data_IF_777323354068
#
_entry.id   IF_777323354068
#
_cell.length_a   1.000
_cell.length_b   1.000
_cell.length_c   1.000
_cell.angle_alpha   90.00
_cell.angle_beta   90.00
_cell.angle_gamma   90.00
#
_symmetry.space_group_name_H-M   'P 1'
#
loop_
_entity.id
_entity.type
_entity.pdbx_description
1 polymer ?
#
# COMPACT_ATOMS: atom_id res chain seq x y z
N UNK A 1 16.89 -15.02 -0.91
CA UNK A 1 17.58 -14.54 -1.50
C UNK A 1 17.47 -14.49 -3.01
N UNK A 2 16.25 -13.67 -3.38
CA UNK A 2 15.86 -13.83 -4.53
C UNK A 2 17.33 -13.80 -5.90
N UNK A 3 17.88 -14.75 -6.81
CA UNK A 3 18.41 -14.12 -7.36
C UNK A 3 17.68 -13.60 -8.85
N UNK A 4 18.36 -13.03 -9.95
CA UNK A 4 18.02 -11.96 -10.94
C UNK A 4 17.89 -13.97 -12.06
N UNK A 5 16.57 -13.93 -12.61
CA UNK A 5 16.23 -14.66 -13.81
C UNK A 5 17.50 -14.77 -15.17
N UNK A 6 17.74 -15.87 -15.81
CA UNK A 6 18.97 -15.37 -16.58
C UNK A 6 18.05 -15.04 -18.09
N UNK A 7 16.78 -15.23 -17.89
CA UNK A 7 15.77 -14.56 -19.36
C UNK A 7 15.31 -13.18 -19.17
N UNK A 8 15.57 -12.48 -18.18
CA UNK A 8 15.49 -11.05 -17.92
C UNK A 8 17.12 -10.20 -18.59
N UNK A 9 16.96 -9.52 -19.55
CA UNK A 9 17.69 -8.55 -19.79
C UNK A 9 18.18 -7.57 -19.18
N UNK A 10 19.00 -7.02 -18.99
CA UNK A 10 18.88 -5.59 -17.84
C UNK A 10 19.16 -4.64 -19.53
N UNK A 11 18.97 -3.49 -19.10
CA UNK A 11 18.26 -3.11 -18.09
C UNK A 11 16.84 -2.71 -17.75
N UNK A 12 16.34 -3.98 -16.99
CA UNK A 12 14.70 -4.12 -15.95
C UNK A 12 15.14 -3.81 -14.88
N UNK A 13 13.49 -3.15 -14.66
CA UNK A 13 13.23 -3.48 -13.04
C UNK A 13 12.65 -4.02 -12.73
N UNK A 14 13.31 -4.91 -11.28
CA UNK A 14 12.44 -6.30 -11.29
C UNK A 14 11.65 -6.10 -9.63
N UNK A 15 10.43 -6.18 -9.32
CA UNK A 15 9.75 -5.69 -7.84
C UNK A 15 9.88 -6.83 -7.49
N UNK A 16 10.25 -7.77 -6.16
CA UNK A 16 9.97 -8.28 -5.12
C UNK A 16 8.60 -8.55 -4.70
N UNK A 17 7.79 -9.27 -5.10
CA UNK A 17 5.98 -8.88 -4.85
C UNK A 17 5.83 -9.23 -3.28
N UNK A 18 6.64 -10.08 -2.72
CA UNK A 18 5.95 -10.89 -1.24
C UNK A 18 6.23 -9.51 -0.26
N UNK A 19 7.73 -8.71 -0.67
CA UNK A 19 7.99 -7.75 -0.26
C UNK A 19 6.88 -6.34 -0.58
N UNK A 20 6.75 -6.56 -1.59
CA UNK A 20 5.82 -5.08 -1.66
C UNK A 20 4.52 -5.31 -0.93
N UNK A 21 3.56 -6.68 -0.75
CA UNK A 21 2.64 -6.78 -0.30
C UNK A 21 2.81 -6.86 1.32
N UNK A 22 4.00 -7.27 1.90
CA UNK A 22 4.03 -6.99 3.22
C UNK A 22 4.15 -5.40 3.62
N UNK A 23 4.84 -4.75 2.66
CA UNK A 23 4.95 -3.11 2.88
C UNK A 23 3.86 -2.51 2.63
N UNK A 24 2.81 -2.85 1.78
CA UNK A 24 1.72 -2.23 2.00
C UNK A 24 0.78 -2.75 3.21
N UNK A 25 0.91 -4.10 3.27
CA UNK A 25 -0.22 -4.62 4.15
C UNK A 25 0.72 -3.66 5.91
N UNK A 26 1.93 -3.61 6.15
CA UNK A 26 2.91 -3.07 6.84
C UNK A 26 1.97 -1.71 7.59
N UNK A 27 2.03 -0.84 6.12
CA UNK A 27 1.79 0.51 6.77
C UNK A 27 0.13 0.72 6.24
N UNK A 28 -0.69 -0.01 6.12
CA UNK A 28 -1.96 -0.05 6.10
C UNK A 28 -2.78 -0.12 7.50
N UNK A 29 -1.94 -1.35 8.14
CA UNK A 29 -2.35 -1.93 9.60
C UNK A 29 -1.52 -0.80 10.51
N UNK A 30 -0.64 -0.33 10.20
CA UNK A 30 -0.30 1.23 10.89
C UNK A 30 -1.27 2.54 11.31
N UNK A 31 -1.97 2.89 10.22
CA UNK A 31 -2.50 3.95 9.94
C UNK A 31 -3.55 3.81 10.44
N UNK A 32 -4.58 2.74 9.92
CA UNK A 32 -5.83 1.54 10.61
C UNK A 32 -5.66 2.03 12.37
N UNK A 33 -4.83 1.20 12.73
CA UNK A 33 -4.60 1.55 14.42
C UNK A 33 -4.76 2.73 14.89
N UNK A 34 -4.14 3.76 14.26
CA UNK A 34 -4.46 5.29 14.33
C UNK A 34 -5.60 6.13 14.26
N UNK A 35 -6.55 5.49 13.55
CA UNK A 35 -7.92 5.74 12.97
C UNK A 35 -8.30 6.56 12.23
N UNK A 36 -6.72 6.33 11.08
CA UNK A 36 -6.40 7.60 10.34
C UNK A 36 -7.00 6.83 8.92
N UNK A 37 -7.25 7.48 7.58
CA UNK A 37 -6.60 6.96 6.28
C UNK A 37 -5.54 7.12 5.99
N UNK A 38 -4.67 5.94 5.61
CA UNK A 38 -3.76 6.15 4.40
C UNK A 38 -3.62 6.97 3.23
N UNK A 39 -2.96 7.85 3.17
CA UNK A 39 -3.42 8.40 1.34
C UNK A 39 -2.28 8.22 0.79
N UNK A 40 -2.43 7.37 -0.32
CA UNK A 40 -0.68 6.80 -0.96
C UNK A 40 -0.17 8.08 -1.87
N UNK A 41 1.47 7.91 -1.95
CA UNK A 41 2.16 9.08 -2.49
C UNK A 41 2.27 8.10 -3.64
N UNK A 42 1.87 8.27 -5.07
CA UNK A 42 2.68 7.45 -5.98
C UNK A 42 3.90 7.70 -6.80
N UNK A 43 4.31 9.40 -6.48
CA UNK A 43 5.51 9.31 -6.63
C UNK A 43 6.79 8.35 -7.04
N UNK A 44 6.66 7.55 -5.85
CA UNK A 44 7.66 6.22 -5.80
C UNK A 44 8.09 5.14 -6.83
N UNK A 45 6.36 4.97 -7.01
CA UNK A 45 6.47 3.89 -8.30
C UNK A 45 5.49 3.90 -9.65
N UNK A 46 5.06 5.55 -9.44
CA UNK A 46 4.04 5.97 -10.81
C UNK A 46 3.50 4.38 -11.28
N UNK A 47 3.42 2.95 -11.00
CA UNK A 47 3.12 2.21 -11.34
C UNK A 47 1.66 2.00 -11.09
N UNK A 48 0.23 2.40 -12.06
CA UNK A 48 -1.07 2.12 -11.56
C UNK A 48 -1.83 1.06 -10.96
N UNK A 49 -0.69 -0.40 -11.41
CA UNK A 49 -1.00 -1.98 -10.84
C UNK A 49 -0.90 -1.47 -8.78
N UNK A 50 0.11 -1.09 -8.46
CA UNK A 50 0.54 -0.56 -6.93
C UNK A 50 -0.31 0.04 -6.23
N UNK A 51 -0.58 1.00 -7.03
CA UNK A 51 -1.70 2.08 -6.70
C UNK A 51 -2.87 1.65 -6.06
N UNK A 52 -3.38 0.18 -7.18
CA UNK A 52 -4.36 -0.25 -6.82
C UNK A 52 -4.49 -1.46 -5.62
N UNK A 53 -3.36 -1.72 -5.74
CA UNK A 53 -2.68 -2.70 -4.91
C UNK A 53 -3.51 -2.16 -3.21
N UNK A 54 -2.49 -0.64 -3.48
CA UNK A 54 -2.57 0.41 -1.94
C UNK A 54 -4.17 0.37 -1.99
N UNK A 55 -5.09 1.12 -2.76
CA UNK A 55 -6.45 1.26 -2.62
C UNK A 55 -7.13 -0.24 -2.06
N UNK A 56 -6.92 -1.24 -2.64
CA UNK A 56 -7.52 -2.76 -1.80
C UNK A 56 -7.20 -2.69 -0.67
N UNK A 57 -6.07 -2.77 -0.28
CA UNK A 57 -5.18 -2.73 0.99
C UNK A 57 -6.60 -1.47 2.28
N UNK A 58 -6.98 -0.94 1.94
CA UNK A 58 -7.66 0.27 2.61
C UNK A 58 -7.40 1.73 2.55
N UNK A 59 -6.36 1.62 1.85
CA UNK A 59 -5.70 3.28 1.33
C UNK A 59 -7.01 3.82 0.77
N UNK A 60 -6.81 5.48 0.91
CA UNK A 60 -8.32 6.45 0.21
C UNK A 60 -7.45 7.56 -0.25
N UNK A 61 -7.45 8.02 -1.81
CA UNK A 61 -7.02 9.00 -2.02
C UNK A 61 -7.33 10.31 -1.76
N UNK A 62 -8.35 10.41 -1.14
CA UNK A 62 -9.25 11.69 -0.29
C UNK A 62 -8.59 12.15 1.29
N UNK A 63 -7.95 10.63 1.67
CA UNK A 63 -7.23 10.68 3.28
C UNK A 63 -8.31 11.09 3.96
N UNK A 64 -9.33 11.03 3.43
CA UNK A 64 -10.66 11.15 5.01
C UNK A 64 -10.17 10.41 6.24
N UNK A 65 -10.25 11.29 7.50
CA UNK A 65 -10.72 10.46 8.39
C UNK A 65 -11.46 9.79 8.79
N UNK A 66 -11.83 8.52 9.21
CA UNK A 66 -12.56 7.58 9.66
C UNK A 66 -12.87 7.70 11.23
N UNK A 67 -13.78 9.06 11.58
CA UNK A 67 -14.27 9.20 13.13
C UNK A 67 -15.16 8.02 12.65
N UNK A 68 -14.41 6.86 13.81
CA UNK A 68 -15.01 5.99 14.14
C UNK A 68 -16.47 6.44 14.92
N UNK A 69 -17.57 5.60 14.45
CA UNK A 69 -18.45 5.78 14.93
C UNK A 69 -18.17 5.50 17.07
N UNK A 70 -17.84 6.76 17.40
CA UNK A 70 -18.09 6.83 19.20
C UNK A 70 -19.17 6.74 19.17
N UNK A 71 -19.96 5.44 19.94
CA UNK A 71 -21.47 5.35 19.84
C UNK A 71 -22.06 6.85 20.62
N UNK A 72 -23.05 6.95 19.97
CA UNK A 72 -23.88 8.11 20.90
C UNK A 72 -24.77 6.48 21.71
N UNK A 73 -24.15 6.67 22.80
CA UNK A 73 -24.83 5.94 23.59
C UNK A 73 -26.40 6.77 24.16
N UNK A 74 -27.42 6.59 23.81
CA UNK A 74 -28.98 7.27 24.32
C UNK A 74 -29.03 6.92 25.60
#
# INVERSE_FOLDING_TARGET
MSCIPDEIDTPDVLIDRDILDRNIGRMSSAVAAKGSALRPHVKTHKLPEIAHMQLRAGARPDGGHHRGSRGIRR
#
